data_IF_551364537166
#
_entry.id   IF_551364537166
#
_cell.length_a   1.000
_cell.length_b   1.000
_cell.length_c   1.000
_cell.angle_alpha   90.00
_cell.angle_beta   90.00
_cell.angle_gamma   90.00
#
_symmetry.space_group_name_H-M   'P 1'
#
loop_
_entity.id
_entity.type
_entity.pdbx_description
1 polymer ?
#
# COMPACT_ATOMS: atom_id res chain seq x y z
N UNK A 1 14.49 0.37 8.52
CA UNK A 1 13.53 1.74 8.86
C UNK A 1 14.07 2.68 8.91
N UNK A 2 13.14 3.50 8.02
CA UNK A 2 12.96 5.08 8.22
C UNK A 2 13.70 6.28 9.49
N UNK A 3 13.61 7.29 8.95
CA UNK A 3 13.94 8.11 10.12
C UNK A 3 12.82 8.59 10.83
N UNK A 4 11.49 7.60 10.90
CA UNK A 4 10.56 8.19 11.81
C UNK A 4 10.29 7.28 12.83
N UNK A 5 11.02 5.82 12.88
CA UNK A 5 11.53 5.08 14.07
C UNK A 5 12.08 5.64 15.59
N UNK A 6 11.38 5.55 16.29
CA UNK A 6 11.84 5.80 17.58
C UNK A 6 12.45 4.57 18.29
N UNK A 7 13.94 4.17 18.18
CA UNK A 7 14.10 2.72 18.73
C UNK A 7 13.93 2.56 20.12
N UNK A 8 14.30 3.47 20.67
CA UNK A 8 14.29 3.57 22.37
C UNK A 8 12.73 2.95 23.15
N UNK A 9 11.56 3.99 22.70
CA UNK A 9 10.25 3.46 22.42
C UNK A 9 9.51 2.57 21.57
N UNK A 10 10.15 2.29 21.02
CA UNK A 10 9.61 0.84 20.11
C UNK A 10 8.35 1.47 18.64
N UNK A 11 9.00 3.22 18.90
CA UNK A 11 7.40 3.34 18.24
C UNK A 11 7.76 3.86 16.75
N UNK A 12 7.23 4.12 15.44
CA UNK A 12 7.04 4.31 14.41
C UNK A 12 6.00 5.11 14.19
N UNK A 13 6.17 6.42 14.12
CA UNK A 13 5.09 7.62 13.96
C UNK A 13 5.90 8.50 12.99
N UNK A 14 4.40 8.72 12.28
CA UNK A 14 4.17 9.91 10.99
C UNK A 14 3.40 11.22 11.27
N UNK A 15 4.03 12.12 10.54
CA UNK A 15 3.00 13.28 10.62
C UNK A 15 1.62 13.56 10.00
N UNK A 16 1.14 12.44 9.68
CA UNK A 16 -0.08 11.75 8.32
C UNK A 16 -0.83 10.74 9.89
N UNK A 17 -0.30 10.19 10.92
CA UNK A 17 -1.30 9.25 11.80
C UNK A 17 -2.34 9.99 12.31
N UNK A 18 -2.21 11.61 12.84
CA UNK A 18 -3.84 11.99 12.93
C UNK A 18 -4.64 11.84 11.95
N UNK A 19 -4.48 12.03 11.02
CA UNK A 19 -5.27 12.17 9.91
C UNK A 19 -5.63 10.53 9.27
N UNK A 20 -5.01 9.41 9.42
CA UNK A 20 -5.25 8.43 9.45
C UNK A 20 -6.74 7.77 10.08
N UNK A 21 -7.32 7.03 9.45
CA UNK A 21 -8.05 6.26 10.60
C UNK A 21 -7.59 4.52 10.08
N UNK A 22 -7.30 4.36 11.60
CA UNK A 22 -6.77 2.99 11.52
C UNK A 22 -7.58 1.57 11.88
N UNK A 23 -7.49 1.08 11.05
CA UNK A 23 -8.74 -0.34 10.87
C UNK A 23 -7.70 -1.42 12.15
N UNK A 24 -8.13 -1.52 13.19
CA UNK A 24 -7.67 -2.48 13.88
C UNK A 24 -8.06 -3.98 14.02
N UNK A 25 -7.13 -5.18 14.29
CA UNK A 25 -7.94 -6.19 14.53
C UNK A 25 -7.17 -6.65 15.57
N UNK A 26 -8.57 -7.34 16.30
CA UNK A 26 -7.96 -7.65 17.99
C UNK A 26 -8.25 -9.47 17.93
N UNK A 27 -7.58 -9.84 18.76
CA UNK A 27 -8.07 -11.54 19.08
C UNK A 27 -8.63 -11.02 20.88
N UNK A 28 -9.70 -11.62 20.94
CA UNK A 28 -10.61 -11.17 21.84
C UNK A 28 -9.94 -12.34 23.13
N UNK A 29 -9.42 -13.33 22.58
CA UNK A 29 -8.86 -14.31 23.72
C UNK A 29 -7.56 -13.97 24.61
N UNK A 30 -6.78 -12.60 24.05
CA UNK A 30 -5.96 -12.46 24.73
C UNK A 30 -6.68 -11.04 25.67
N UNK A 31 -5.97 -11.18 27.11
CA UNK A 31 -6.37 -10.32 27.95
C UNK A 31 -5.28 -8.78 28.10
N UNK A 32 -4.38 -9.33 27.68
CA UNK A 32 -3.40 -7.92 27.59
C UNK A 32 -2.80 -7.71 26.38
N UNK A 33 -2.93 -6.52 25.53
CA UNK A 33 -2.50 -6.44 24.16
C UNK A 33 -2.78 -7.08 23.09
N UNK A 34 -4.48 -7.04 23.37
CA UNK A 34 -4.95 -7.48 22.20
C UNK A 34 -5.40 -7.64 20.47
N UNK A 35 -4.49 -6.30 20.57
CA UNK A 35 -4.24 -5.78 19.03
C UNK A 35 -3.09 -6.55 18.77
N UNK A 36 -3.81 -7.26 17.00
CA UNK A 36 -2.50 -7.83 16.82
C UNK A 36 -2.82 -7.63 14.69
N UNK A 37 -3.36 -6.78 14.88
CA UNK A 37 -3.22 -5.91 13.46
C UNK A 37 -3.58 -4.78 13.14
N UNK A 38 -3.30 -4.00 12.33
CA UNK A 38 -3.19 -2.72 11.56
C UNK A 38 -3.06 -2.56 10.17
N UNK A 39 -4.27 -1.71 9.75
CA UNK A 39 -3.79 -0.85 8.92
C UNK A 39 -4.55 0.11 8.46
N UNK A 40 -3.65 1.27 8.14
CA UNK A 40 -3.97 3.02 7.79
C UNK A 40 -5.14 3.30 6.54
N UNK A 41 -5.93 3.57 6.48
CA UNK A 41 -6.21 4.43 5.65
C UNK A 41 -6.76 5.71 5.70
N UNK A 42 -6.54 6.56 4.55
CA UNK A 42 -6.61 8.27 4.35
C UNK A 42 -7.60 8.46 3.07
N UNK A 43 -8.85 9.18 3.59
CA UNK A 43 -10.00 9.35 2.53
C UNK A 43 -9.22 10.71 1.93
N UNK A 44 -10.29 11.24 0.67
CA UNK A 44 -9.74 12.91 0.41
C UNK A 44 -9.80 13.89 1.23
N UNK A 45 -11.15 13.43 2.22
CA UNK A 45 -11.36 14.63 3.09
C UNK A 45 -9.71 14.75 4.44
N UNK A 46 -9.53 13.55 4.83
CA UNK A 46 -8.16 13.70 4.99
C UNK A 46 -7.21 13.95 4.43
N UNK A 47 -6.63 13.58 3.42
CA UNK A 47 -5.63 14.41 3.07
C UNK A 47 -6.11 15.81 2.37
N UNK A 48 -7.11 16.23 2.12
CA UNK A 48 -7.44 18.02 1.83
C UNK A 48 -7.03 18.55 3.41
N UNK A 49 -7.30 18.04 4.75
CA UNK A 49 -7.21 18.70 6.00
C UNK A 49 -5.92 19.32 6.28
N UNK A 50 -4.67 17.50 5.94
CA UNK A 50 -3.07 17.55 5.43
C UNK A 50 -2.43 18.17 4.86
N UNK A 51 -3.23 18.62 3.79
CA UNK A 51 -2.76 19.55 2.12
C UNK A 51 -2.14 18.23 1.40
N UNK A 52 -1.92 17.02 1.70
CA UNK A 52 -1.66 15.74 0.73
C UNK A 52 -1.77 14.48 0.94
N UNK A 53 -2.16 13.89 0.05
CA UNK A 53 -1.71 12.24 0.60
C UNK A 53 -0.50 11.63 0.93
N UNK A 54 -0.16 10.93 1.58
CA UNK A 54 0.99 10.33 2.09
C UNK A 54 2.40 9.83 0.76
N UNK A 55 1.59 9.03 -0.08
CA UNK A 55 2.35 9.20 -1.48
C UNK A 55 2.37 10.32 -2.47
N UNK A 56 1.87 11.16 -1.60
CA UNK A 56 2.65 12.97 -3.11
C UNK A 56 3.99 12.91 -2.59
N UNK A 57 4.69 12.19 -1.82
CA UNK A 57 6.20 12.69 -1.56
C UNK A 57 6.99 11.95 -2.82
N UNK A 58 6.27 10.76 -3.18
CA UNK A 58 6.81 10.14 -4.33
C UNK A 58 6.55 10.20 -5.67
N UNK A 59 5.46 10.52 -5.46
CA UNK A 59 4.64 9.87 -6.72
C UNK A 59 3.49 11.46 -7.45
N UNK A 60 3.17 11.69 -8.39
CA UNK A 60 2.44 12.48 -9.16
C UNK A 60 0.86 12.00 -8.90
N UNK A 61 0.30 12.45 -8.17
CA UNK A 61 -1.14 11.64 -7.81
C UNK A 61 -2.52 12.78 -8.69
N UNK A 62 -1.96 13.75 -9.67
CA UNK A 62 -2.91 14.64 -9.98
C UNK A 62 -3.47 14.19 -11.24
N UNK A 63 -3.28 12.54 -11.58
CA UNK A 63 -4.43 12.11 -12.85
C UNK A 63 -5.67 11.74 -11.89
N UNK A 64 -5.40 11.13 -10.43
CA UNK A 64 -6.40 10.46 -9.73
C UNK A 64 -7.00 11.51 -8.73
N UNK A 65 -6.78 12.99 -8.72
CA UNK A 65 -7.59 13.95 -7.98
C UNK A 65 -8.17 14.53 -9.11
N UNK A 66 -7.83 14.23 -10.30
CA UNK A 66 -8.80 14.84 -11.60
C UNK A 66 -9.82 13.84 -12.01
N UNK A 67 -9.79 12.84 -11.71
CA UNK A 67 -10.27 11.15 -11.84
C UNK A 67 -11.98 11.64 -11.55
N UNK A 68 -12.24 12.68 -10.40
CA UNK A 68 -13.58 12.87 -10.22
C UNK A 68 -14.26 11.60 -8.91
N UNK A 69 -12.99 10.67 -8.78
CA UNK A 69 -13.21 9.36 -8.13
C UNK A 69 -12.99 9.42 -6.69
N UNK A 70 -14.12 8.79 -6.02
CA UNK A 70 -13.30 9.10 -4.07
C UNK A 70 -12.57 8.23 -4.07
N UNK A 71 -11.56 8.75 -3.66
CA UNK A 71 -9.59 7.76 -3.04
C UNK A 71 -9.97 7.38 -1.75
N UNK A 72 -9.17 6.61 -1.97
CA UNK A 72 -8.43 5.89 -0.49
C UNK A 72 -7.20 5.23 -0.37
N UNK A 73 -6.39 6.24 0.37
CA UNK A 73 -5.14 5.84 0.15
C UNK A 73 -4.57 4.89 1.30
N UNK A 74 -4.30 3.62 1.05
CA UNK A 74 -3.21 2.51 1.75
C UNK A 74 -2.73 2.64 2.34
N UNK A 75 -2.29 2.60 3.61
CA UNK A 75 -1.02 2.56 3.93
C UNK A 75 -0.67 1.80 5.29
N UNK A 76 0.71 1.31 5.53
CA UNK A 76 1.16 0.78 6.28
C UNK A 76 0.42 -0.57 7.34
N UNK A 77 0.40 -1.43 6.23
CA UNK A 77 -0.69 -2.86 7.40
C UNK A 77 0.86 -3.72 8.44
N UNK A 78 0.34 -4.13 9.21
CA UNK A 78 1.09 -5.00 10.05
C UNK A 78 0.38 -5.74 10.27
N UNK A 79 0.83 -7.06 10.95
CA UNK A 79 0.43 -8.19 11.40
C UNK A 79 1.66 -8.79 12.55
N UNK A 80 0.81 -8.71 14.10
CA UNK A 80 1.69 -9.35 14.69
C UNK A 80 2.56 -10.88 14.45
N UNK A 81 3.74 -10.92 14.74
CA UNK A 81 4.22 -11.92 13.83
C UNK A 81 3.49 -13.77 13.98
N UNK A 82 3.15 -13.91 14.90
CA UNK A 82 2.54 -15.16 15.46
C UNK A 82 1.24 -15.67 14.47
N UNK A 83 0.72 -14.04 14.41
CA UNK A 83 -0.60 -14.23 13.20
C UNK A 83 -0.76 -14.56 11.39
N UNK A 84 0.90 -13.96 10.97
CA UNK A 84 1.29 -14.39 9.71
C UNK A 84 0.86 -15.94 9.02
N UNK A 85 0.30 -15.35 7.75
CA UNK A 85 0.44 -16.33 7.20
C UNK A 85 -0.87 -17.53 7.51
N UNK A 86 -2.00 -16.71 8.60
CA UNK A 86 -2.99 -17.87 8.91
C UNK A 86 -4.42 -16.56 8.31
N UNK A 87 -5.56 -16.89 9.06
CA UNK A 87 -6.62 -16.03 8.63
C UNK A 87 -7.10 -14.53 8.67
N UNK A 88 -5.86 -14.23 9.97
CA UNK A 88 -5.89 -12.42 10.15
C UNK A 88 -5.79 -11.52 8.89
N UNK A 89 -5.10 -11.84 8.20
CA UNK A 89 -4.66 -11.07 6.81
C UNK A 89 -6.19 -10.97 6.37
N UNK A 90 -6.65 -12.12 5.98
CA UNK A 90 -7.71 -12.31 4.84
C UNK A 90 -9.03 -10.74 6.37
N UNK A 91 -9.30 -11.41 7.39
CA UNK A 91 -9.96 -10.62 7.93
C UNK A 91 -9.58 -9.09 8.57
N UNK A 92 -8.72 -8.51 8.02
CA UNK A 92 -8.01 -7.17 8.02
C UNK A 92 -8.27 -6.59 6.72
N UNK A 93 -8.38 -7.43 5.49
CA UNK A 93 -8.48 -7.34 4.12
C UNK A 93 -10.17 -6.87 4.15
N UNK A 94 -10.95 -8.20 4.87
CA UNK A 94 -12.77 -8.20 5.24
C UNK A 94 -13.04 -6.11 5.58
N UNK A 95 -12.19 -6.05 6.94
CA UNK A 95 -12.82 -4.65 7.73
C UNK A 95 -12.58 -3.61 6.09
N UNK A 96 -11.14 -3.02 5.58
CA UNK A 96 -10.91 -2.69 4.48
C UNK A 96 -11.96 -2.38 4.00
N UNK A 97 -12.19 -3.87 3.09
CA UNK A 97 -13.34 -3.84 2.16
C UNK A 97 -14.49 -2.95 2.90
N UNK A 98 -15.09 -3.88 4.16
CA UNK A 98 -16.23 -3.06 4.28
C UNK A 98 -16.57 -1.26 4.75
N UNK A 99 -14.76 -0.75 4.79
CA UNK A 99 -15.09 0.41 5.01
C UNK A 99 -15.03 1.42 3.72
N UNK A 100 -14.36 0.69 2.51
CA UNK A 100 -14.37 0.90 1.30
C UNK A 100 -16.16 0.96 0.88
N UNK A 101 -17.51 -0.12 1.09
CA UNK A 101 -18.41 -0.74 0.84
C UNK A 101 -19.19 0.66 1.76
N UNK A 102 -18.80 1.02 2.95
CA UNK A 102 -19.68 2.11 3.60
C UNK A 102 -19.39 3.18 3.42
N UNK A 103 -18.40 3.79 2.96
CA UNK A 103 -17.93 5.27 2.21
C UNK A 103 -18.04 5.60 0.81
N UNK A 104 -18.26 3.80 0.34
CA UNK A 104 -18.63 4.25 -1.59
C UNK A 104 -17.06 4.73 -2.26
N UNK A 105 -15.98 4.18 -1.83
CA UNK A 105 -14.72 4.42 -2.00
C UNK A 105 -14.67 3.47 -3.53
N UNK A 106 -14.38 4.68 -4.35
CA UNK A 106 -13.96 4.41 -6.31
C UNK A 106 -12.61 3.77 -6.20
N UNK A 107 -11.54 4.15 -6.04
CA UNK A 107 -10.20 3.77 -6.31
C UNK A 107 -9.40 3.69 -4.61
N UNK A 108 -8.56 2.67 -4.19
CA UNK A 108 -7.76 2.12 -3.33
C UNK A 108 -6.47 2.12 -4.22
N UNK A 109 -5.48 3.06 -3.77
CA UNK A 109 -4.45 3.18 -3.94
C UNK A 109 -3.12 3.25 -2.70
N UNK A 110 -1.99 3.47 -3.21
CA UNK A 110 -1.10 3.08 -2.11
C UNK A 110 0.60 2.59 -2.62
N UNK A 111 1.37 2.73 -1.46
CA UNK A 111 2.58 2.42 -2.20
C UNK A 111 3.11 1.21 -1.64
N UNK A 112 3.69 0.29 -2.09
CA UNK A 112 4.02 -1.43 -1.96
C UNK A 112 5.73 -1.51 -2.22
N UNK A 113 6.18 -2.08 -0.89
CA UNK A 113 7.76 -2.66 -1.22
C UNK A 113 8.06 -3.57 -1.54
N UNK A 114 9.27 -3.65 -2.32
CA UNK A 114 9.99 -4.85 -2.47
C UNK A 114 10.34 -5.29 -1.51
N UNK A 115 11.01 -6.38 -0.81
CA UNK A 115 12.41 -6.73 -0.13
C UNK A 115 14.08 -6.24 -1.00
N UNK A 116 14.51 -5.50 -0.24
CA UNK A 116 15.68 -5.26 -1.37
C UNK A 116 15.95 -3.82 -1.67
N UNK A 117 16.53 -3.37 -2.64
CA UNK A 117 17.15 -2.19 -3.49
C UNK A 117 17.59 -2.43 -4.63
N UNK A 118 17.98 -4.17 -5.00
CA UNK A 118 19.54 -4.29 -6.86
C UNK A 118 17.85 -4.44 -7.42
N UNK A 119 18.07 -3.50 -8.30
CA UNK A 119 17.03 -3.33 -9.43
C UNK A 119 17.01 -4.64 -10.05
N UNK A 120 18.31 -5.16 -10.16
CA UNK A 120 18.61 -6.85 -11.06
C UNK A 120 17.95 -7.99 -10.50
N UNK A 121 17.65 -8.00 -9.39
CA UNK A 121 17.12 -9.25 -8.48
C UNK A 121 15.38 -8.62 -8.26
N UNK A 122 15.27 -7.21 -8.31
CA UNK A 122 13.89 -6.72 -8.76
C UNK A 122 12.88 -6.96 -10.06
N UNK A 123 13.79 -7.27 -11.46
CA UNK A 123 13.73 -7.25 -12.78
C UNK A 123 12.61 -8.47 -12.87
N UNK A 124 12.17 -9.71 -12.19
CA UNK A 124 11.45 -10.07 -12.81
C UNK A 124 9.71 -9.65 -12.09
N UNK A 125 9.69 -9.47 -10.91
CA UNK A 125 7.93 -8.66 -10.34
C UNK A 125 7.86 -7.31 -11.11
N UNK A 126 8.54 -6.49 -11.00
CA UNK A 126 8.93 -5.36 -11.77
C UNK A 126 8.03 -5.11 -13.10
N UNK A 127 8.80 -6.10 -13.87
CA UNK A 127 8.83 -6.48 -15.33
C UNK A 127 6.95 -7.07 -15.04
N UNK A 128 6.76 -8.01 -14.60
CA UNK A 128 5.34 -8.70 -14.41
C UNK A 128 4.30 -7.84 -14.12
N UNK A 129 4.69 -6.46 -13.11
CA UNK A 129 3.88 -5.97 -13.14
C UNK A 129 3.56 -4.87 -13.94
N UNK A 130 4.28 -4.22 -14.53
CA UNK A 130 4.13 -3.27 -16.21
C UNK A 130 3.75 -3.93 -17.10
N UNK A 131 3.84 -5.87 -17.43
CA UNK A 131 3.02 -5.77 -18.50
C UNK A 131 1.62 -6.72 -18.15
N UNK A 132 1.37 -6.95 -17.26
CA UNK A 132 -0.20 -7.48 -16.46
C UNK A 132 -0.83 -6.92 -15.99
N UNK A 133 -0.23 -5.59 -14.66
CA UNK A 133 -1.14 -5.09 -13.59
C UNK A 133 -0.88 -3.73 -13.71
N UNK A 134 -0.31 -2.85 -15.15
CA UNK A 134 -0.48 -1.34 -14.96
C UNK A 134 -1.52 -1.08 -14.86
N UNK A 135 -1.90 0.45 -14.17
CA UNK A 135 -3.24 0.66 -14.18
C UNK A 135 -3.63 1.37 -15.41
N UNK A 136 -4.89 1.46 -16.25
CA UNK A 136 -5.02 2.54 -16.98
C UNK A 136 -3.91 3.66 -17.14
N UNK A 137 -4.22 4.35 -18.30
CA UNK A 137 -3.50 5.37 -18.20
C UNK A 137 -3.96 6.59 -17.72
N UNK A 138 -5.40 6.72 -17.56
CA UNK A 138 -6.35 8.04 -17.36
C UNK A 138 -6.24 8.13 -15.48
N UNK A 139 -5.45 6.80 -15.27
CA UNK A 139 -5.85 6.51 -13.57
C UNK A 139 -4.43 5.86 -12.96
N UNK A 140 -3.25 6.02 -13.55
CA UNK A 140 -1.94 5.77 -13.70
C UNK A 140 -1.02 7.04 -12.84
N UNK A 141 -0.80 7.00 -11.87
CA UNK A 141 0.32 7.85 -11.14
C UNK A 141 1.33 7.83 -11.70
N UNK A 142 2.49 8.85 -12.25
CA UNK A 142 3.89 8.86 -11.98
C UNK A 142 4.80 9.28 -11.06
N UNK A 143 5.45 8.15 -11.17
CA UNK A 143 6.58 8.34 -9.50
C UNK A 143 7.63 9.84 -10.43
N UNK A 144 7.66 10.65 -9.38
CA UNK A 144 8.66 11.93 -9.59
C UNK A 144 10.12 11.48 -9.49
N UNK A 145 10.72 12.40 -10.08
CA UNK A 145 12.56 12.33 -9.81
C UNK A 145 12.65 12.60 -8.30
N UNK A 146 13.30 12.06 -7.60
CA UNK A 146 14.29 10.94 -8.30
C UNK A 146 13.97 9.50 -7.91
N UNK A 147 12.79 9.26 -7.83
CA UNK A 147 12.02 8.30 -7.18
C UNK A 147 11.48 7.05 -8.93
N UNK A 148 11.61 7.48 -9.98
CA UNK A 148 11.35 6.41 -10.92
C UNK A 148 12.00 5.81 -11.26
N UNK A 149 11.72 4.30 -11.38
CA UNK A 149 12.72 3.11 -11.82
C UNK A 149 11.55 2.76 -12.81
N UNK A 150 12.51 2.60 -13.68
CA UNK A 150 12.41 1.89 -15.11
C UNK A 150 11.12 -0.16 -14.74
N UNK A 151 10.31 -0.23 -15.05
CA UNK A 151 10.00 -1.41 -14.86
C UNK A 151 10.00 -2.61 -15.85
N UNK A 152 10.14 -2.02 -16.88
CA UNK A 152 10.11 -2.95 -18.23
C UNK A 152 11.66 -3.34 -18.28
N UNK A 153 12.23 -4.19 -17.57
CA UNK A 153 13.53 -4.93 -17.36
C UNK A 153 13.85 -6.07 -18.08
N UNK A 154 12.75 -6.48 -18.10
CA UNK A 154 12.54 -7.71 -19.33
C UNK A 154 11.90 -7.63 -20.23
N UNK A 155 11.72 -8.96 -21.25
CA UNK A 155 10.91 -8.84 -22.65
C UNK A 155 9.64 -9.28 -22.08
N UNK A 156 8.45 -9.33 -22.66
CA UNK A 156 7.13 -9.64 -22.53
C UNK A 156 7.11 -11.21 -22.38
N UNK A 157 7.55 -11.95 -23.68
CA UNK A 157 8.10 -13.52 -23.79
C UNK A 157 8.75 -14.37 -22.94
N UNK A 158 9.46 -13.24 -22.11
CA UNK A 158 10.35 -13.84 -20.80
C UNK A 158 9.54 -14.19 -19.65
N UNK A 159 8.30 -12.86 -19.42
CA UNK A 159 7.63 -13.07 -18.32
C UNK A 159 6.35 -14.61 -18.61
N UNK A 160 6.04 -14.52 -19.55
CA UNK A 160 4.87 -15.13 -19.77
C UNK A 160 5.19 -16.71 -19.41
N UNK A 161 6.89 -16.77 -20.40
CA UNK A 161 7.47 -18.03 -19.90
C UNK A 161 7.06 -18.62 -18.62
N UNK A 162 8.21 -17.63 -17.99
CA UNK A 162 8.11 -17.99 -16.46
C UNK A 162 6.42 -18.06 -15.44
N UNK A 163 5.34 -17.27 -16.39
CA UNK A 163 4.31 -17.26 -15.71
C UNK A 163 4.30 -18.86 -16.15
N UNK A 164 4.17 -19.54 -17.07
CA UNK A 164 3.35 -20.82 -17.25
C UNK A 164 4.13 -21.97 -16.41
N UNK A 165 5.32 -21.63 -16.15
CA UNK A 165 5.63 -23.00 -15.13
C UNK A 165 5.52 -22.58 -13.92
N UNK A 166 4.24 -21.73 -13.69
CA UNK A 166 3.83 -21.46 -11.93
C UNK A 166 2.48 -21.95 -11.66
N UNK A 167 1.83 -22.23 -13.38
CA UNK A 167 0.58 -22.57 -13.44
C UNK A 167 0.11 -24.26 -13.42
#
# INVERSE_FOLDING_TARGET
GGDMVDHELGLEQDRFDPYFDHILLFDDARITNPIIGVYRVMSCEKANEVGEFYSDEEYDLTVLRQSGKKLLELGRSCLEKDYRGGAALTYLWQAVANYVLERKIDILFGVASFHGTDVSELAEPLSLLHYHYLAEESLRPVAKKPFNQKMNLLKPDEIDRKLAVLK
#
